data_IF_075360233772
#
_entry.id   IF_075360233772
#
_cell.length_a   1.000
_cell.length_b   1.000
_cell.length_c   1.000
_cell.angle_alpha   90.00
_cell.angle_beta   90.00
_cell.angle_gamma   90.00
#
_symmetry.space_group_name_H-M   'P 1'
#
loop_
_entity.id
_entity.type
_entity.pdbx_description
1 polymer ?
#
# COMPACT_ATOMS: atom_id res chain seq x y z
N UNK A 1 -6.59 -21.28 24.04
CA UNK A 1 -6.85 -21.64 22.57
C UNK A 1 -8.22 -20.16 22.10
N UNK A 2 -7.08 -19.38 21.48
CA UNK A 2 -7.85 -17.95 21.24
C UNK A 2 -6.67 -16.99 21.06
N UNK A 3 -5.71 -17.12 20.33
CA UNK A 3 -4.99 -16.19 19.53
C UNK A 3 -5.31 -15.25 18.42
N UNK A 4 -6.16 -14.26 18.77
CA UNK A 4 -7.01 -13.30 18.21
C UNK A 4 -6.05 -11.96 18.07
N UNK A 5 -4.68 -12.55 16.81
CA UNK A 5 -3.76 -11.63 16.64
C UNK A 5 -4.52 -10.14 16.59
N UNK A 6 -4.66 -9.43 17.61
CA UNK A 6 -5.30 -8.07 17.42
C UNK A 6 -4.16 -7.65 16.81
N UNK A 7 -5.01 -6.58 15.81
CA UNK A 7 -4.28 -5.63 14.80
C UNK A 7 -3.55 -4.52 15.47
N UNK A 8 -2.84 -4.37 15.57
CA UNK A 8 -1.78 -3.38 16.26
C UNK A 8 -2.06 -1.85 15.74
N UNK A 9 -2.12 -1.86 14.19
CA UNK A 9 -2.49 -0.38 13.82
C UNK A 9 -4.14 0.08 13.56
N UNK A 10 -4.18 1.21 13.72
CA UNK A 10 -5.87 2.10 13.23
C UNK A 10 -5.46 2.24 11.64
N UNK A 11 -6.64 1.60 10.92
CA UNK A 11 -6.66 2.17 9.56
C UNK A 11 -7.86 3.07 9.95
N UNK A 12 -7.81 4.06 8.78
CA UNK A 12 -8.84 4.83 8.30
C UNK A 12 -8.40 6.09 8.39
N UNK A 13 -7.76 6.49 6.95
CA UNK A 13 -7.69 7.84 6.34
C UNK A 13 -8.30 7.46 4.92
N UNK A 14 -9.72 7.84 4.36
CA UNK A 14 -9.59 8.05 3.06
C UNK A 14 -9.13 8.61 2.20
N UNK A 15 -8.52 8.05 1.16
CA UNK A 15 -7.75 8.78 0.21
C UNK A 15 -7.99 10.32 -0.49
N UNK A 16 -7.32 11.15 -0.30
CA UNK A 16 -7.61 12.75 -1.60
C UNK A 16 -6.99 12.01 -2.79
N UNK A 17 -8.28 12.52 -4.06
CA UNK A 17 -8.01 12.71 -5.95
C UNK A 17 -6.62 12.20 -6.46
N UNK A 18 -5.62 12.60 -6.02
CA UNK A 18 -4.50 12.71 -6.52
C UNK A 18 -3.19 11.81 -6.42
N UNK A 19 -3.47 10.19 -5.65
CA UNK A 19 -2.17 9.90 -5.57
C UNK A 19 -2.68 8.47 -5.24
N UNK A 20 -3.10 7.74 -6.12
CA UNK A 20 -4.30 6.29 -6.09
C UNK A 20 -3.65 4.98 -6.92
N UNK A 21 -2.35 5.15 -7.59
CA UNK A 21 -1.66 4.42 -8.58
C UNK A 21 -0.54 3.20 -7.97
N UNK A 22 -0.48 2.55 -7.49
CA UNK A 22 0.63 1.62 -7.15
C UNK A 22 1.15 0.62 -8.37
N UNK A 23 2.35 0.98 -8.90
CA UNK A 23 3.03 -0.20 -9.83
C UNK A 23 3.60 -1.18 -8.62
N UNK A 24 3.21 -2.77 -8.66
CA UNK A 24 3.36 -3.47 -8.26
C UNK A 24 4.87 -4.18 -9.43
N UNK A 25 6.12 -4.23 -8.45
CA UNK A 25 7.15 -4.81 -9.63
C UNK A 25 7.69 -6.27 -9.09
N UNK A 26 7.48 -7.07 -10.16
CA UNK A 26 7.91 -8.27 -9.65
C UNK A 26 9.38 -8.93 -9.86
N UNK A 27 9.91 -9.72 -9.23
CA UNK A 27 11.21 -10.47 -10.29
C UNK A 27 11.00 -10.39 -11.60
N UNK A 28 11.36 -10.54 -12.29
CA UNK A 28 11.78 -11.08 -13.92
C UNK A 28 11.14 -9.43 -14.92
N UNK A 29 10.96 -8.50 -14.12
CA UNK A 29 10.55 -7.15 -14.96
C UNK A 29 8.83 -6.95 -14.83
N UNK A 30 8.25 -7.95 -14.68
CA UNK A 30 6.74 -7.80 -14.97
C UNK A 30 6.44 -6.71 -13.95
N UNK A 31 5.50 -6.32 -14.52
CA UNK A 31 4.29 -4.82 -13.67
C UNK A 31 3.20 -5.51 -13.50
N UNK A 32 2.50 -4.83 -12.70
CA UNK A 32 1.09 -5.04 -12.24
C UNK A 32 0.58 -3.89 -12.06
N UNK A 33 -0.68 -2.98 -12.53
CA UNK A 33 -1.37 -1.96 -11.88
C UNK A 33 -2.12 -2.06 -10.72
N UNK A 34 -2.03 -1.42 -9.70
CA UNK A 34 -3.13 -1.30 -8.86
C UNK A 34 -3.68 -0.15 -8.04
N UNK A 35 -5.10 0.03 -7.61
CA UNK A 35 -4.92 1.30 -6.53
C UNK A 35 -5.44 0.85 -5.49
N UNK A 36 -4.36 1.68 -4.96
CA UNK A 36 -4.33 1.84 -3.32
C UNK A 36 -5.88 2.03 -2.85
N UNK A 37 -6.12 0.97 -2.11
CA UNK A 37 -7.38 0.75 -0.91
C UNK A 37 -7.00 1.73 0.22
N UNK A 38 -6.30 1.24 0.94
CA UNK A 38 -5.54 1.91 2.38
C UNK A 38 -4.30 1.91 2.48
N UNK A 39 -3.46 2.92 3.50
CA UNK A 39 -2.16 2.51 3.77
C UNK A 39 -1.83 3.01 5.35
N UNK A 40 -0.55 2.38 5.51
CA UNK A 40 -0.47 2.28 7.40
C UNK A 40 0.80 2.38 6.95
N UNK A 41 1.62 2.33 8.71
CA UNK A 41 3.14 2.53 8.41
C UNK A 41 3.85 1.08 8.22
N UNK A 42 2.58 -0.19 8.20
CA UNK A 42 3.45 -1.54 7.89
C UNK A 42 2.95 -2.22 6.84
N UNK A 43 2.28 -1.32 5.93
CA UNK A 43 1.60 -1.94 5.34
C UNK A 43 0.20 -1.34 4.10
N UNK A 44 -0.09 -2.11 3.21
CA UNK A 44 -1.25 -1.86 2.27
C UNK A 44 -2.45 -2.36 1.83
N UNK A 45 -3.50 -2.28 1.60
CA UNK A 45 -3.94 -2.98 0.89
C UNK A 45 -4.37 -2.40 -0.65
N UNK A 46 -4.09 -2.75 -1.43
CA UNK A 46 -4.32 -2.64 -3.18
C UNK A 46 -5.74 -3.29 -3.92
N UNK A 47 -6.19 -2.62 -4.51
CA UNK A 47 -7.31 -3.32 -5.75
C UNK A 47 -6.15 -3.38 -7.23
N UNK A 48 -6.44 -4.94 -7.51
CA UNK A 48 -5.74 -4.97 -8.77
C UNK A 48 -6.37 -4.40 -9.76
N UNK A 49 -5.81 -3.51 -11.14
CA UNK A 49 -6.95 -3.44 -12.19
C UNK A 49 -6.11 -4.21 -13.42
N UNK A 50 -5.38 -5.09 -13.41
CA UNK A 50 -5.32 -6.20 -14.04
C UNK A 50 -5.92 -7.36 -13.64
N UNK A 51 -5.86 -8.53 -14.39
CA UNK A 51 -6.73 -9.66 -14.24
C UNK A 51 -5.57 -9.97 -13.15
N UNK A 52 -6.31 -10.72 -12.38
CA UNK A 52 -5.68 -11.47 -10.70
C UNK A 52 -3.99 -12.29 -11.33
N UNK A 53 -4.60 -13.10 -12.13
CA UNK A 53 -3.60 -14.02 -12.79
C UNK A 53 -2.03 -13.41 -13.27
N UNK A 54 -2.07 -12.05 -13.28
CA UNK A 54 -1.05 -11.33 -13.89
C UNK A 54 -0.22 -11.04 -12.63
N UNK A 55 -0.70 -11.14 -11.12
CA UNK A 55 -0.12 -11.04 -10.02
C UNK A 55 0.45 -12.54 -9.50
N UNK A 56 1.61 -13.01 -9.82
CA UNK A 56 1.91 -14.65 -9.73
C UNK A 56 2.04 -14.75 -8.72
N UNK A 57 1.76 -16.19 -7.73
CA UNK A 57 1.99 -16.39 -6.46
C UNK A 57 1.36 -16.09 -5.35
N UNK A 58 1.53 -16.08 -4.24
CA UNK A 58 0.83 -16.42 -3.02
C UNK A 58 1.05 -15.86 -2.18
N UNK A 59 0.56 -15.63 -0.82
CA UNK A 59 1.32 -14.91 0.24
C UNK A 59 2.74 -15.62 0.67
N UNK A 60 3.66 -14.47 1.16
CA UNK A 60 5.26 -14.74 0.57
C UNK A 60 5.55 -14.24 -0.35
N UNK A 61 5.16 -13.84 -1.72
CA UNK A 61 5.74 -13.30 -2.83
C UNK A 61 6.47 -11.59 -2.11
N UNK A 62 7.53 -11.76 -2.37
CA UNK A 62 8.56 -10.85 -2.18
C UNK A 62 8.00 -9.69 -3.54
N UNK A 63 8.07 -8.45 -3.18
CA UNK A 63 7.87 -7.54 -4.48
C UNK A 63 8.11 -6.13 -4.09
N UNK A 64 8.39 -4.81 -4.96
CA UNK A 64 8.75 -3.54 -4.88
C UNK A 64 7.20 -2.67 -5.35
N UNK A 65 6.81 -2.32 -4.68
CA UNK A 65 5.33 -0.93 -4.55
C UNK A 65 6.05 0.16 -4.77
N UNK A 66 5.92 0.83 -6.20
CA UNK A 66 6.62 1.77 -6.84
C UNK A 66 5.04 2.95 -6.19
N UNK A 67 5.22 3.79 -5.58
CA UNK A 67 4.07 4.77 -5.12
C UNK A 67 4.66 6.20 -5.67
N UNK A 68 3.51 7.31 -5.84
CA UNK A 68 3.53 8.69 -5.69
C UNK A 68 3.60 9.52 -4.88
N UNK A 69 4.49 10.47 -4.73
CA UNK A 69 4.23 11.34 -3.21
C UNK A 69 5.31 12.27 -3.61
N UNK A 70 4.13 13.63 -3.65
CA UNK A 70 5.10 15.03 -3.39
C UNK A 70 6.12 15.11 -5.04
N UNK A 71 5.77 15.08 -6.07
CA UNK A 71 6.26 14.65 -7.32
C UNK A 71 7.09 14.12 -7.49
N UNK A 72 7.42 12.65 -6.97
CA UNK A 72 8.59 11.63 -6.52
C UNK A 72 7.41 10.47 -6.85
N UNK A 73 8.36 9.61 -7.15
CA UNK A 73 8.14 8.50 -7.11
C UNK A 73 9.07 7.78 -6.07
N UNK A 74 8.33 6.73 -4.95
CA UNK A 74 9.46 6.59 -4.20
C UNK A 74 9.11 4.49 -4.14
N UNK A 75 10.01 4.18 -3.89
CA UNK A 75 10.28 2.00 -3.87
C UNK A 75 10.02 1.79 -2.21
N UNK A 76 9.11 1.44 -2.23
CA UNK A 76 8.81 0.25 -1.27
C UNK A 76 8.84 -1.34 -1.02
N UNK A 77 9.69 -1.70 -0.88
CA UNK A 77 10.30 -3.34 -0.86
C UNK A 77 8.63 -3.84 0.49
N UNK A 78 8.06 -5.05 -0.02
CA UNK A 78 7.31 -5.12 0.18
C UNK A 78 6.77 -7.09 -0.23
N UNK A 79 5.92 -7.99 0.96
CA UNK A 79 5.41 -9.08 0.72
C UNK A 79 4.12 -9.19 0.93
N UNK A 80 3.60 -10.28 -0.04
CA UNK A 80 2.02 -10.56 -0.30
C UNK A 80 1.78 -10.62 0.82
N UNK A 81 1.16 -10.62 1.56
CA UNK A 81 0.24 -11.31 3.38
C UNK A 81 -0.66 -11.90 3.01
N UNK A 82 -1.82 -11.62 2.01
CA UNK A 82 -2.84 -12.41 1.74
C UNK A 82 -3.02 -11.52 0.30
N UNK A 83 -3.94 -12.52 -0.55
CA UNK A 83 -4.63 -12.48 -1.98
C UNK A 83 -6.23 -12.68 -1.90
N UNK A 84 -6.81 -12.12 -1.88
CA UNK A 84 -8.35 -12.18 -2.30
C UNK A 84 -9.21 -11.96 -4.10
N UNK A 85 -9.31 -12.76 -5.27
CA UNK A 85 -9.30 -12.04 -5.95
C UNK A 85 -8.28 -10.80 -6.16
N UNK A 86 -9.12 -9.56 -6.67
CA UNK A 86 -8.35 -7.99 -7.03
C UNK A 86 -8.45 -7.66 -5.63
N UNK A 87 -8.67 -7.95 -4.17
CA UNK A 87 -8.09 -7.30 -3.20
C UNK A 87 -6.74 -8.54 -2.99
N UNK A 88 -5.87 -7.05 -2.56
CA UNK A 88 -4.00 -8.06 -2.04
C UNK A 88 -3.65 -7.03 -1.26
N UNK A 89 -3.08 -7.62 0.05
CA UNK A 89 -2.41 -6.81 1.14
C UNK A 89 -1.17 -7.38 1.01
N UNK A 90 -0.30 -6.23 1.07
CA UNK A 90 1.11 -6.47 1.14
C UNK A 90 1.30 -5.40 2.11
N UNK A 91 2.66 -6.32 3.24
CA UNK A 91 3.66 -5.59 4.25
C UNK A 91 4.78 -5.03 4.06
N UNK A 92 4.89 -4.03 4.63
CA UNK A 92 6.11 -3.34 4.00
C UNK A 92 7.62 -4.38 4.66
N UNK A 93 8.72 -4.27 3.90
CA UNK A 93 10.00 -5.19 4.69
C UNK A 93 10.53 -4.03 5.52
N UNK A 94 10.50 -4.27 6.64
CA UNK A 94 12.06 -3.32 7.79
C UNK A 94 13.20 -3.15 7.18
N UNK A 95 13.54 -1.81 7.65
CA UNK A 95 14.94 -1.49 6.80
C UNK A 95 15.78 -0.22 5.93
N UNK A 96 13.76 -0.33 5.20
CA UNK A 96 13.93 0.73 4.43
C UNK A 96 13.85 2.35 4.62
N UNK A 97 14.57 2.63 5.47
CA UNK A 97 14.69 3.62 5.79
C UNK A 97 14.02 4.67 5.85
N UNK A 98 14.90 5.26 4.27
CA UNK A 98 14.18 6.49 3.16
C UNK A 98 12.60 6.02 3.00
N UNK A 99 12.29 5.01 2.37
CA UNK A 99 10.97 4.35 1.89
C UNK A 99 10.08 4.94 3.04
N UNK A 100 10.32 4.36 4.60
CA UNK A 100 9.83 4.75 5.62
C UNK A 100 9.19 5.87 5.91
N UNK A 101 10.68 6.89 6.05
CA UNK A 101 10.30 8.20 5.38
C UNK A 101 8.91 9.23 4.89
N UNK A 102 9.26 8.33 3.60
CA UNK A 102 8.78 8.48 1.91
C UNK A 102 6.94 8.00 2.90
N UNK A 103 6.52 6.67 3.06
CA UNK A 103 5.04 6.30 3.86
C UNK A 103 4.72 7.83 5.15
N UNK A 104 5.38 7.57 6.20
CA UNK A 104 5.16 8.62 6.84
C UNK A 104 4.58 9.75 6.22
N UNK A 105 5.64 10.40 5.80
CA UNK A 105 5.35 12.26 5.06
C UNK A 105 4.09 11.99 4.35
N UNK A 106 3.99 10.73 3.45
CA UNK A 106 2.47 10.56 2.94
C UNK A 106 1.04 10.22 3.76
N UNK A 107 1.05 9.48 4.86
CA UNK A 107 -0.01 9.46 5.75
C UNK A 107 0.29 10.79 6.36
N UNK A 108 0.97 11.40 6.97
CA UNK A 108 1.12 12.90 7.34
C UNK A 108 -0.26 13.81 6.89
N UNK A 109 0.40 14.01 5.14
CA UNK A 109 -0.54 14.68 4.31
C UNK A 109 -1.80 14.05 4.06
N UNK A 110 -1.95 12.44 3.60
CA UNK A 110 -3.19 12.61 3.97
C UNK A 110 -4.28 12.52 5.31
N UNK A 111 -3.62 12.59 6.51
CA UNK A 111 -4.19 13.34 7.46
C UNK A 111 -5.00 14.54 7.47
N UNK A 112 -3.52 15.61 6.94
CA UNK A 112 -3.91 16.91 6.98
C UNK A 112 -5.25 17.21 6.50
N UNK A 113 -5.45 16.62 4.63
CA UNK A 113 -6.40 16.89 3.81
C UNK A 113 -7.69 15.77 4.22
N UNK A 114 -7.98 14.44 4.58
CA UNK A 114 -8.89 14.31 5.54
C UNK A 114 -9.36 15.00 6.55
N UNK A 115 -8.55 15.74 7.23
CA UNK A 115 -9.36 16.71 8.63
C UNK A 115 -10.06 18.30 7.62
N UNK A 116 -9.01 18.29 6.52
CA UNK A 116 -9.76 19.53 5.49
C UNK A 116 -11.00 19.27 5.00
N UNK A 117 -10.83 18.36 4.47
CA UNK A 117 -12.98 17.76 3.38
C UNK A 117 -13.42 17.33 4.80
N UNK A 118 -12.88 16.76 6.07
CA UNK A 118 -14.08 16.79 7.41
C UNK A 118 -14.24 18.01 7.68
N UNK A 119 -14.17 19.07 7.70
CA UNK A 119 -14.79 20.58 8.19
C UNK A 119 -15.52 21.04 7.32
N UNK A 120 -15.35 20.32 6.01
CA UNK A 120 -16.43 21.21 4.88
C UNK A 120 -17.88 20.62 4.33
N UNK A 121 -18.14 19.12 5.49
CA UNK A 121 -19.24 19.23 5.43
C UNK A 121 -20.34 18.61 6.62
#
# INVERSE_FOLDING_TARGET
MGNEDKRRSARVIPFVSDEEVVVIRLDEGKTVLGKMLDLSEVGTLIYLLADVSELPGDAGLSCVLSMYHDKKIFDMPATLVRKNSHLVAFEFVSGAAEAQRNIQAKLIRMEIEWMRLSRRG
#
